data_IF_702769193825
#
_entry.id   IF_702769193825
#
_cell.length_a   1.000
_cell.length_b   1.000
_cell.length_c   1.000
_cell.angle_alpha   90.00
_cell.angle_beta   90.00
_cell.angle_gamma   90.00
#
_symmetry.space_group_name_H-M   'P 1'
#
loop_
_entity.id
_entity.type
_entity.pdbx_description
1 polymer ?
#
# COMPACT_ATOMS: atom_id res chain seq x y z
N UNK A 1 -44.60 9.25 48.52
CA UNK A 1 -44.12 9.01 47.74
C UNK A 1 -44.48 8.90 46.15
N UNK A 2 -44.98 9.94 45.65
CA UNK A 2 -45.48 9.75 44.53
C UNK A 2 -45.42 11.33 43.22
N UNK A 3 -45.24 12.46 43.64
CA UNK A 3 -44.36 13.58 43.01
C UNK A 3 -43.17 13.76 42.71
N UNK A 4 -41.98 12.95 42.65
CA UNK A 4 -41.06 13.22 41.80
C UNK A 4 -40.72 13.10 40.51
N UNK A 5 -41.59 12.33 39.71
CA UNK A 5 -41.12 11.61 38.50
C UNK A 5 -42.11 11.84 37.41
N UNK A 6 -42.85 13.58 37.62
CA UNK A 6 -43.58 13.50 36.25
C UNK A 6 -42.82 14.95 35.64
N UNK A 7 -41.97 15.52 36.45
CA UNK A 7 -41.05 16.88 36.35
C UNK A 7 -39.97 16.20 35.41
N UNK A 8 -39.22 14.58 35.53
CA UNK A 8 -37.97 14.38 34.76
C UNK A 8 -38.62 14.43 33.38
N UNK A 9 -39.78 14.18 33.30
CA UNK A 9 -40.53 13.00 31.67
C UNK A 9 -40.85 14.20 31.27
N UNK A 10 -41.31 15.58 31.41
CA UNK A 10 -41.40 16.53 30.94
C UNK A 10 -40.30 17.25 30.45
N UNK A 11 -39.24 17.33 31.19
CA UNK A 11 -37.64 17.93 31.14
C UNK A 11 -37.31 17.38 30.28
N UNK A 12 -37.59 15.89 29.79
CA UNK A 12 -37.04 15.41 28.67
C UNK A 12 -37.51 15.24 27.19
N UNK A 13 -39.17 15.57 27.50
CA UNK A 13 -39.67 15.71 26.14
C UNK A 13 -39.54 16.88 25.39
N UNK A 14 -39.16 18.01 26.51
CA UNK A 14 -39.20 19.16 25.89
C UNK A 14 -37.39 19.48 25.81
N UNK A 15 -36.61 18.79 26.48
CA UNK A 15 -34.97 19.01 25.67
C UNK A 15 -35.21 18.15 24.10
N UNK A 16 -36.19 17.31 23.87
CA UNK A 16 -36.26 16.26 22.75
C UNK A 16 -37.08 17.42 21.27
N UNK A 17 -38.07 18.30 21.69
CA UNK A 17 -38.41 19.90 21.07
C UNK A 17 -38.07 20.34 20.47
N UNK A 18 -36.58 20.98 20.71
CA UNK A 18 -36.09 21.75 20.64
C UNK A 18 -34.62 21.23 19.84
N UNK A 19 -34.11 20.14 19.48
CA UNK A 19 -33.30 19.20 18.45
C UNK A 19 -34.13 18.82 17.02
N UNK A 20 -35.53 19.04 17.17
CA UNK A 20 -36.29 18.37 15.89
C UNK A 20 -36.61 19.62 14.99
N UNK A 21 -36.50 20.58 15.04
CA UNK A 21 -36.30 21.88 14.21
C UNK A 21 -35.94 22.55 13.38
N UNK A 22 -34.46 22.25 13.28
CA UNK A 22 -33.73 22.55 12.05
C UNK A 22 -33.15 21.46 10.92
N UNK A 23 -33.77 20.26 10.78
CA UNK A 23 -33.43 19.52 9.72
C UNK A 23 -35.09 19.45 8.95
N UNK A 24 -35.40 19.92 8.89
CA UNK A 24 -37.13 20.24 8.29
C UNK A 24 -36.99 21.93 7.64
N UNK A 25 -36.35 22.28 6.48
CA UNK A 25 -36.48 23.64 5.57
C UNK A 25 -35.63 24.02 4.51
N UNK A 26 -34.69 22.76 4.41
CA UNK A 26 -34.05 23.17 3.03
C UNK A 26 -34.98 23.10 1.74
N UNK A 27 -36.16 22.14 1.97
CA UNK A 27 -36.53 21.91 0.77
C UNK A 27 -37.66 22.92 0.36
N UNK A 28 -37.82 24.16 1.49
CA UNK A 28 -38.58 25.41 0.58
C UNK A 28 -37.92 26.72 -0.45
N UNK A 29 -36.44 26.48 0.08
CA UNK A 29 -35.47 27.54 -0.36
C UNK A 29 -35.59 27.31 -2.27
N UNK A 30 -35.43 26.17 -2.26
CA UNK A 30 -35.10 26.34 -4.16
C UNK A 30 -36.47 27.09 -4.87
N UNK A 31 -37.58 27.01 -4.28
CA UNK A 31 -39.07 27.04 -4.70
C UNK A 31 -39.33 29.00 -4.67
N UNK A 32 -38.37 29.56 -4.15
CA UNK A 32 -38.43 30.88 -3.46
C UNK A 32 -37.29 31.81 -4.07
N UNK A 33 -36.10 31.03 -4.55
CA UNK A 33 -34.14 32.07 -4.81
C UNK A 33 -34.68 32.50 -6.04
N UNK A 34 -34.33 33.98 -5.59
CA UNK A 34 -34.37 34.79 -6.52
C UNK A 34 -33.49 34.47 -7.72
N UNK A 35 -33.41 34.28 -9.05
CA UNK A 35 -31.69 34.31 -9.69
C UNK A 35 -31.30 35.80 -10.37
N UNK A 36 -30.27 35.95 -10.26
CA UNK A 36 -30.33 37.62 -10.80
C UNK A 36 -29.23 37.22 -11.61
N UNK A 37 -29.20 37.72 -12.98
CA UNK A 37 -28.47 37.57 -14.07
C UNK A 37 -27.51 38.68 -14.60
N UNK A 38 -26.11 38.59 -13.71
CA UNK A 38 -24.94 39.48 -13.84
C UNK A 38 -24.24 39.35 -15.14
N UNK A 39 -24.48 40.47 -16.19
CA UNK A 39 -23.40 40.59 -17.06
C UNK A 39 -22.10 40.47 -16.59
N UNK A 40 -21.48 41.63 -15.73
CA UNK A 40 -20.26 41.81 -15.76
C UNK A 40 -19.85 41.17 -14.65
N UNK A 41 -19.00 41.38 -13.93
CA UNK A 41 -18.00 41.30 -12.87
C UNK A 41 -18.52 40.98 -11.47
N UNK A 42 -18.76 42.39 -11.00
CA UNK A 42 -19.38 42.61 -9.69
C UNK A 42 -20.69 43.09 -9.62
N UNK A 43 -21.56 42.88 -8.10
CA UNK A 43 -22.13 43.27 -7.58
C UNK A 43 -21.79 44.54 -6.32
N UNK A 44 -22.50 45.60 -6.51
CA UNK A 44 -22.51 46.88 -5.18
C UNK A 44 -23.68 46.52 -4.85
N UNK A 45 -23.26 47.05 -3.24
CA UNK A 45 -24.41 47.67 -2.67
C UNK A 45 -25.47 46.56 -2.45
N UNK A 46 -25.97 45.79 -2.82
CA UNK A 46 -26.98 45.22 -3.57
C UNK A 46 -27.66 44.49 -1.85
N UNK A 47 -29.06 45.08 -1.55
CA UNK A 47 -29.68 44.71 -0.49
C UNK A 47 -30.31 43.41 -0.54
N UNK A 48 -29.83 42.69 0.57
CA UNK A 48 -30.71 41.14 0.89
C UNK A 48 -31.62 41.62 1.93
N UNK A 49 -32.66 41.28 2.00
CA UNK A 49 -33.36 41.20 3.40
C UNK A 49 -33.43 39.88 3.70
N UNK A 50 -33.92 39.84 5.31
CA UNK A 50 -34.05 38.56 6.08
C UNK A 50 -35.14 37.76 5.72
N UNK A 51 -34.55 36.02 5.34
CA UNK A 51 -35.33 35.05 4.96
C UNK A 51 -35.65 35.02 3.20
N UNK A 52 -34.65 35.80 2.92
CA UNK A 52 -34.93 35.70 1.16
C UNK A 52 -33.94 34.57 0.90
N UNK A 53 -33.44 34.34 -0.16
CA UNK A 53 -32.11 33.84 -0.91
C UNK A 53 -32.40 34.00 -2.72
N UNK A 54 -31.26 34.65 -2.07
CA UNK A 54 -30.89 35.34 -4.04
C UNK A 54 -29.28 34.60 -4.34
N UNK A 55 -29.56 34.16 -5.66
CA UNK A 55 -29.13 33.34 -6.32
C UNK A 55 -27.97 34.78 -7.20
N UNK A 56 -26.99 34.91 -7.83
CA UNK A 56 -26.42 35.83 -8.29
C UNK A 56 -25.51 34.75 -9.70
N UNK A 57 -26.21 34.86 -10.84
CA UNK A 57 -25.41 34.09 -11.83
C UNK A 57 -24.90 35.28 -12.79
N UNK A 58 -23.35 35.12 -12.72
CA UNK A 58 -22.06 36.22 -13.78
C UNK A 58 -22.54 35.12 -14.69
N UNK A 59 -22.99 35.11 -15.62
CA UNK A 59 -23.32 34.75 -16.88
C UNK A 59 -22.41 34.23 -18.14
N UNK A 60 -21.37 35.53 -18.18
CA UNK A 60 -20.27 35.16 -18.72
C UNK A 60 -19.37 34.06 -18.25
N UNK A 61 -19.36 33.96 -17.11
CA UNK A 61 -17.87 33.12 -16.38
C UNK A 61 -18.54 31.44 -16.26
N UNK A 62 -20.10 31.51 -16.34
CA UNK A 62 -20.68 30.42 -15.62
C UNK A 62 -20.56 29.85 -14.11
N UNK A 63 -20.93 30.96 -13.57
CA UNK A 63 -20.14 31.28 -12.11
C UNK A 63 -21.79 31.77 -11.40
N UNK A 64 -22.17 30.61 -10.22
CA UNK A 64 -23.33 31.00 -9.41
C UNK A 64 -22.85 31.36 -8.09
N UNK A 65 -22.89 32.27 -7.32
CA UNK A 65 -23.09 32.45 -5.72
C UNK A 65 -24.34 32.80 -4.95
N UNK A 66 -24.91 31.88 -4.33
CA UNK A 66 -25.98 32.35 -3.63
C UNK A 66 -25.36 32.64 -2.54
N UNK A 67 -26.64 33.45 -1.47
CA UNK A 67 -26.77 33.72 -0.63
C UNK A 67 -28.25 33.46 0.25
N UNK A 68 -28.14 33.21 1.26
CA UNK A 68 -29.49 32.83 2.11
C UNK A 68 -29.06 33.74 3.52
N UNK A 69 -29.85 34.65 4.35
CA UNK A 69 -29.82 34.90 4.96
C UNK A 69 -30.69 34.92 6.11
N UNK A 70 -30.82 34.98 7.44
CA UNK A 70 -31.77 35.23 8.37
C UNK A 70 -31.58 36.73 8.76
N UNK A 71 -30.79 37.52 8.08
CA UNK A 71 -30.42 38.95 8.66
C UNK A 71 -30.28 39.48 7.07
N UNK A 72 -30.53 41.18 7.70
CA UNK A 72 -30.16 41.75 6.53
C UNK A 72 -28.74 42.08 5.99
N UNK A 73 -28.43 41.87 5.06
CA UNK A 73 -27.40 41.88 4.37
C UNK A 73 -27.15 42.89 3.14
N UNK A 74 -26.22 44.11 3.49
CA UNK A 74 -25.34 44.38 1.91
C UNK A 74 -24.22 44.08 1.60
N UNK A 75 -24.40 43.15 -0.09
CA UNK A 75 -23.51 42.60 -0.20
C UNK A 75 -22.73 43.15 -1.33
N UNK A 76 -21.49 43.44 -1.45
CA UNK A 76 -20.49 43.44 -2.29
C UNK A 76 -20.03 42.20 -2.83
N UNK A 77 -20.04 41.73 -4.25
CA UNK A 77 -19.14 40.87 -4.66
C UNK A 77 -18.67 41.19 -6.00
N UNK A 78 -17.25 40.72 -6.16
CA UNK A 78 -16.06 41.21 -6.66
C UNK A 78 -15.56 39.47 -7.37
N UNK A 79 -15.76 39.32 -8.69
CA UNK A 79 -15.72 38.17 -9.17
C UNK A 79 -14.55 38.49 -10.11
N UNK A 80 -12.99 38.24 -9.56
CA UNK A 80 -12.01 37.63 -10.26
C UNK A 80 -11.52 37.55 -12.10
N UNK A 81 -10.68 38.37 -12.55
CA UNK A 81 -10.54 37.50 -13.89
C UNK A 81 -10.10 36.32 -13.66
N UNK A 82 -10.32 34.95 -14.50
CA UNK A 82 -10.35 34.01 -14.77
C UNK A 82 -10.97 32.50 -13.97
N UNK A 83 -11.99 33.06 -12.94
CA UNK A 83 -12.96 32.64 -12.51
C UNK A 83 -14.05 31.41 -13.52
N UNK A 84 -14.30 30.23 -13.67
CA UNK A 84 -15.43 29.90 -14.46
C UNK A 84 -15.38 28.80 -13.61
N UNK A 85 -17.05 28.13 -14.24
CA UNK A 85 -17.79 27.65 -13.78
C UNK A 85 -17.79 26.98 -12.69
N UNK A 86 -18.65 27.88 -11.15
CA UNK A 86 -17.93 27.54 -9.96
C UNK A 86 -19.75 27.65 -9.52
N UNK A 87 -20.47 26.90 -8.81
CA UNK A 87 -21.42 27.12 -8.11
C UNK A 87 -21.20 27.49 -6.34
N UNK A 88 -21.27 28.12 -5.76
CA UNK A 88 -21.22 28.25 -4.47
C UNK A 88 -22.44 28.76 -3.72
N UNK A 89 -22.63 28.87 -2.68
CA UNK A 89 -23.93 29.04 -1.85
C UNK A 89 -23.51 29.32 -0.29
N UNK A 90 -23.62 30.31 0.00
CA UNK A 90 -23.40 30.77 1.72
C UNK A 90 -24.55 30.79 2.53
N UNK A 91 -24.43 30.15 3.47
CA UNK A 91 -26.26 30.78 4.52
C UNK A 91 -25.35 31.01 6.12
N UNK A 92 -26.81 32.21 6.03
CA UNK A 92 -25.86 32.89 7.32
C UNK A 92 -26.86 33.08 8.42
N UNK A 93 -26.53 32.73 9.07
CA UNK A 93 -27.31 33.03 10.69
C UNK A 93 -26.47 33.98 11.34
N UNK A 94 -27.87 34.72 12.06
CA UNK A 94 -26.84 35.77 12.93
C UNK A 94 -28.43 36.99 13.33
N UNK A 95 -29.10 35.66 13.82
CA UNK A 95 -29.95 36.83 14.81
C UNK A 95 -31.05 37.89 14.11
N UNK A 96 -31.10 37.92 13.12
CA UNK A 96 -31.36 38.92 12.33
C UNK A 96 -30.63 40.39 12.67
N UNK A 97 -29.27 40.28 12.85
CA UNK A 97 -28.52 41.65 12.75
C UNK A 97 -28.10 42.11 11.60
N UNK A 98 -28.07 42.95 11.36
CA UNK A 98 -27.61 43.55 10.21
C UNK A 98 -26.14 43.33 9.40
N UNK A 99 -25.85 42.88 8.61
CA UNK A 99 -24.56 42.63 7.84
C UNK A 99 -23.89 43.63 6.76
N UNK A 100 -22.50 44.23 7.04
CA UNK A 100 -21.75 44.48 5.21
C UNK A 100 -20.96 43.36 5.42
N UNK A 101 -21.28 42.79 4.07
CA UNK A 101 -20.80 41.27 3.20
C UNK A 101 -19.81 41.65 2.12
N UNK A 102 -18.59 41.97 2.22
CA UNK A 102 -17.56 41.99 1.34
C UNK A 102 -16.87 40.56 0.78
N UNK A 103 -17.46 40.17 -0.72
CA UNK A 103 -16.89 38.91 -0.90
C UNK A 103 -16.08 39.34 -1.96
N UNK A 104 -14.75 38.45 -2.45
CA UNK A 104 -13.77 38.81 -3.02
C UNK A 104 -13.72 37.56 -3.65
N UNK A 105 -13.58 37.20 -4.98
CA UNK A 105 -13.46 35.33 -5.52
C UNK A 105 -12.22 35.76 -6.37
N UNK A 106 -11.33 35.11 -6.10
CA UNK A 106 -9.99 34.89 -7.25
C UNK A 106 -9.13 33.66 -6.94
N UNK A 107 -8.37 33.13 -8.33
CA UNK A 107 -8.06 31.81 -8.48
C UNK A 107 -7.34 31.77 -7.28
N UNK A 108 -5.94 33.06 -6.61
CA UNK A 108 -4.68 32.57 -5.84
C UNK A 108 -5.10 33.71 -5.02
N UNK A 109 -4.11 33.29 -4.18
CA UNK A 109 -3.73 34.48 -2.60
C UNK A 109 -3.20 35.41 -3.15
N UNK A 110 -2.24 35.70 -4.42
CA UNK A 110 -0.72 36.93 -5.07
C UNK A 110 -2.06 37.45 -5.76
N UNK A 111 -3.52 37.44 -6.49
CA UNK A 111 -4.64 38.24 -6.71
C UNK A 111 -5.17 38.32 -5.94
N UNK A 112 -5.30 37.96 -4.55
CA UNK A 112 -6.05 39.05 -2.81
C UNK A 112 -4.47 40.23 -2.74
N UNK A 113 -3.49 40.26 -3.29
CA UNK A 113 -2.82 40.97 -2.67
C UNK A 113 -1.94 40.55 -2.21
N UNK A 114 -1.54 39.33 -1.14
CA UNK A 114 -0.77 38.26 -0.41
C UNK A 114 0.78 38.14 -1.16
N UNK A 115 1.76 38.77 -0.64
CA UNK A 115 3.00 37.99 -1.30
C UNK A 115 3.19 37.21 -1.18
N UNK A 116 2.53 36.35 -0.01
CA UNK A 116 3.37 35.05 0.65
C UNK A 116 2.34 33.66 0.54
N UNK A 117 2.29 32.82 0.07
CA UNK A 117 1.10 31.61 0.51
C UNK A 117 1.52 30.71 1.05
N UNK A 118 0.38 31.07 2.16
CA UNK A 118 -0.01 29.95 2.93
C UNK A 118 0.30 28.49 3.03
N UNK A 119 0.66 27.79 4.52
CA UNK A 119 1.30 26.31 4.17
C UNK A 119 -0.06 25.58 3.69
N UNK A 120 -0.25 24.79 2.75
CA UNK A 120 -0.95 23.69 2.82
C UNK A 120 -1.01 22.83 4.22
N UNK A 121 -2.45 23.20 4.43
CA UNK A 121 -2.85 21.76 5.27
C UNK A 121 -1.88 20.18 5.30
N UNK A 122 -1.51 19.40 6.25
CA UNK A 122 -0.87 18.30 6.11
C UNK A 122 -1.39 18.09 7.31
N UNK A 123 -1.76 16.46 7.38
CA UNK A 123 -1.46 15.57 8.56
C UNK A 123 -0.66 14.25 8.35
N UNK A 124 -0.56 13.62 9.52
CA UNK A 124 0.57 12.51 9.48
C UNK A 124 -0.04 11.22 8.54
N UNK A 125 -1.41 11.26 7.52
CA UNK A 125 -2.08 10.41 6.66
C UNK A 125 -2.46 11.17 5.54
N UNK A 126 -2.82 12.59 5.15
CA UNK A 126 -3.06 13.04 3.84
C UNK A 126 -2.56 14.19 3.74
N UNK A 127 -2.16 14.74 2.60
CA UNK A 127 -1.90 16.16 2.39
C UNK A 127 -2.80 16.36 1.29
N UNK A 128 -3.65 17.58 2.00
CA UNK A 128 -4.31 18.68 0.96
C UNK A 128 -4.00 19.59 0.29
N UNK A 129 -3.83 19.50 -0.96
CA UNK A 129 -3.50 20.33 -2.19
C UNK A 129 -5.25 20.91 -2.70
N UNK A 130 -4.79 21.96 -3.00
CA UNK A 130 -5.07 23.48 -3.63
C UNK A 130 -5.04 23.01 -5.07
N UNK A 131 -6.39 23.12 -5.70
CA UNK A 131 -6.23 22.36 -7.09
C UNK A 131 -7.83 22.92 -7.35
N UNK A 132 -8.70 23.88 -6.95
CA UNK A 132 -9.91 24.11 -6.73
C UNK A 132 -10.10 25.67 -7.52
N UNK A 133 -8.53 26.47 -7.25
CA UNK A 133 -8.40 27.62 -8.36
C UNK A 133 -9.68 28.47 -8.25
N UNK A 134 -9.94 28.77 -6.90
CA UNK A 134 -11.13 29.06 -5.96
C UNK A 134 -10.54 29.85 -4.96
N UNK A 135 -10.94 30.72 -4.57
CA UNK A 135 -10.40 31.34 -3.19
C UNK A 135 -11.76 33.00 -3.11
N UNK A 136 -12.28 32.39 -2.19
CA UNK A 136 -13.56 33.01 -1.26
C UNK A 136 -12.82 33.82 -0.40
N UNK A 137 -12.77 35.35 -0.55
CA UNK A 137 -12.15 35.96 0.63
C UNK A 137 -14.11 36.87 1.10
N UNK A 138 -13.91 36.54 2.27
CA UNK A 138 -14.80 37.18 3.15
C UNK A 138 -14.57 38.14 4.45
N UNK A 139 -15.20 39.45 4.28
CA UNK A 139 -15.08 40.41 4.93
C UNK A 139 -16.00 40.94 5.54
N UNK A 140 -16.30 41.42 6.65
CA UNK A 140 -17.61 41.35 7.70
C UNK A 140 -17.67 42.53 8.55
N UNK A 141 -18.02 43.89 8.65
CA UNK A 141 -18.46 44.85 10.07
C UNK A 141 -18.60 43.93 11.12
N UNK A 142 -19.87 43.04 10.85
CA UNK A 142 -19.91 42.33 12.34
C UNK A 142 -20.01 40.80 12.55
N UNK A 143 -19.76 40.40 13.38
CA UNK A 143 -19.63 38.98 13.83
C UNK A 143 -20.46 38.16 13.44
N UNK A 144 -20.17 37.19 12.38
CA UNK A 144 -21.29 36.50 12.08
C UNK A 144 -21.32 34.62 13.33
N UNK A 145 -22.63 34.54 13.73
CA UNK A 145 -22.67 33.58 14.37
C UNK A 145 -22.16 32.11 13.77
N UNK A 146 -23.08 31.91 12.72
CA UNK A 146 -23.03 31.08 11.80
C UNK A 146 -23.32 30.98 9.96
N UNK A 147 -21.61 31.09 9.68
CA UNK A 147 -21.91 30.72 8.16
C UNK A 147 -21.35 29.23 7.80
N UNK A 148 -22.30 28.91 6.56
CA UNK A 148 -22.54 27.81 6.42
C UNK A 148 -22.26 28.13 4.75
N UNK A 149 -20.81 27.37 4.74
CA UNK A 149 -20.60 27.35 3.14
C UNK A 149 -21.16 25.81 2.25
N UNK A 150 -21.65 26.18 1.26
CA UNK A 150 -22.09 24.97 0.32
C UNK A 150 -21.34 24.65 -1.36
N UNK A 151 -20.29 23.97 -1.46
CA UNK A 151 -20.32 23.75 -2.89
C UNK A 151 -20.85 22.53 -3.88
N UNK A 152 -21.38 23.23 -5.15
CA UNK A 152 -22.32 21.96 -5.55
C UNK A 152 -21.04 20.75 -6.00
N UNK A 153 -21.04 20.00 -5.70
CA UNK A 153 -19.94 18.45 -6.14
C UNK A 153 -20.78 18.31 -7.34
N UNK A 154 -20.27 19.01 -8.68
CA UNK A 154 -20.49 17.81 -9.79
C UNK A 154 -19.20 18.52 -10.86
N UNK A 155 -18.69 17.72 -11.77
CA UNK A 155 -17.64 17.78 -12.47
C UNK A 155 -17.62 18.97 -13.34
N UNK A 156 -18.81 19.75 -13.80
CA UNK A 156 -19.14 21.30 -14.89
C UNK A 156 -18.21 22.04 -13.44
N UNK A 157 -18.62 21.86 -12.22
CA UNK A 157 -17.99 23.05 -11.46
C UNK A 157 -16.61 22.61 -10.71
N UNK A 158 -15.88 22.38 -11.56
CA UNK A 158 -14.42 21.66 -11.12
C UNK A 158 -14.71 20.75 -9.96
N UNK A 159 -15.76 19.86 -9.50
CA UNK A 159 -15.31 19.34 -8.29
C UNK A 159 -15.83 17.34 -9.23
N UNK A 160 -15.08 16.52 -8.87
CA UNK A 160 -14.99 15.27 -9.40
C UNK A 160 -15.65 14.56 -8.09
N UNK A 161 -16.69 13.58 -9.01
CA UNK A 161 -17.48 12.52 -7.77
C UNK A 161 -16.96 11.65 -7.07
N UNK A 162 -15.26 11.06 -7.44
CA UNK A 162 -14.95 10.28 -6.63
C UNK A 162 -14.21 10.76 -5.71
N UNK A 163 -13.69 12.14 -6.18
CA UNK A 163 -12.89 13.04 -4.95
C UNK A 163 -12.95 13.07 -3.67
N UNK A 164 -12.51 13.12 -2.71
CA UNK A 164 -12.91 14.04 -1.48
C UNK A 164 -12.67 15.42 -1.37
N UNK A 165 -13.05 16.43 -0.51
CA UNK A 165 -12.86 17.23 -0.61
C UNK A 165 -13.34 17.88 1.06
N UNK A 166 -12.18 18.72 1.48
CA UNK A 166 -12.47 19.33 2.49
C UNK A 166 -12.26 20.72 2.52
N UNK A 167 -13.50 22.00 3.22
CA UNK A 167 -13.00 23.35 2.97
C UNK A 167 -11.91 23.75 3.92
N UNK A 168 -11.15 24.90 3.10
CA UNK A 168 -9.88 25.59 4.46
C UNK A 168 -10.42 26.66 4.53
N UNK A 169 -9.74 27.18 5.66
CA UNK A 169 -10.06 28.63 6.10
C UNK A 169 -8.92 29.27 6.42
N UNK A 170 -8.54 30.31 6.10
CA UNK A 170 -7.07 30.87 6.20
C UNK A 170 -7.58 32.69 6.71
N UNK A 171 -6.54 32.79 7.58
CA UNK A 171 -7.25 34.28 8.73
C UNK A 171 -5.26 34.54 8.48
N UNK A 172 -5.32 36.07 7.77
CA UNK A 172 -4.23 36.84 7.27
C UNK A 172 -2.74 36.38 8.52
N UNK A 173 -3.60 36.29 9.61
CA UNK A 173 -2.40 36.50 10.81
C UNK A 173 -1.70 35.29 11.04
N UNK A 174 -2.07 33.45 10.47
CA UNK A 174 -1.64 31.94 10.55
C UNK A 174 -0.87 32.16 9.31
N UNK A 175 0.10 31.09 9.67
CA UNK A 175 1.04 30.71 8.20
C UNK A 175 0.58 29.44 7.29
N UNK A 176 -0.23 28.67 8.13
CA UNK A 176 -1.12 27.87 6.72
C UNK A 176 -2.48 27.83 7.41
N UNK A 177 -3.52 27.03 6.04
CA UNK A 177 -4.78 26.76 6.23
C UNK A 177 -5.18 26.13 7.39
N UNK A 178 -5.75 26.02 7.89
CA UNK A 178 -6.85 25.25 8.92
C UNK A 178 -7.83 24.79 8.38
N UNK A 179 -8.27 23.21 8.16
CA UNK A 179 -9.01 22.52 7.31
C UNK A 179 -10.24 22.70 8.54
N UNK A 180 -11.64 22.79 8.62
CA UNK A 180 -13.13 23.32 9.06
C UNK A 180 -14.04 21.50 8.94
N UNK A 181 -14.36 21.42 9.61
CA UNK A 181 -15.56 20.20 9.21
C UNK A 181 -16.67 20.34 8.33
N UNK A 182 -15.82 19.25 7.66
CA UNK A 182 -16.75 19.46 6.11
C UNK A 182 -17.14 18.35 5.85
N UNK A 183 -18.60 17.95 5.46
CA UNK A 183 -19.59 16.68 5.34
C UNK A 183 -20.33 16.90 3.98
N UNK A 184 -20.09 15.88 3.05
CA UNK A 184 -20.50 15.80 2.00
C UNK A 184 -22.37 15.41 2.50
N UNK A 185 -23.04 16.28 1.29
CA UNK A 185 -24.79 15.97 1.81
C UNK A 185 -24.99 16.03 0.06
N UNK A 186 -26.32 14.93 0.19
CA UNK A 186 -27.20 15.17 -0.93
C UNK A 186 -28.57 15.20 -0.91
N UNK A 187 -29.22 16.31 -1.21
CA UNK A 187 -30.11 16.60 -1.62
C UNK A 187 -31.28 15.74 -2.04
N UNK A 188 -31.93 15.46 -1.39
CA UNK A 188 -33.11 14.15 -1.34
C UNK A 188 -34.06 14.33 -2.55
N UNK A 189 -34.34 15.54 -2.79
CA UNK A 189 -35.37 16.12 -4.43
C UNK A 189 -34.49 16.07 -5.33
N UNK A 190 -33.32 17.00 -5.50
CA UNK A 190 -32.52 17.16 -6.80
C UNK A 190 -31.64 15.94 -6.62
N UNK A 191 -31.45 15.42 -6.08
CA UNK A 191 -29.96 14.40 -6.19
C UNK A 191 -29.19 14.85 -6.66
N UNK A 192 -28.28 16.34 -6.08
CA UNK A 192 -27.52 16.92 -6.00
C UNK A 192 -27.15 17.05 -4.58
N UNK A 193 -25.34 16.50 -5.28
CA UNK A 193 -24.54 16.40 -3.88
C UNK A 193 -23.63 18.07 -3.53
N UNK A 194 -23.38 17.85 -2.31
CA UNK A 194 -22.68 19.09 -1.79
C UNK A 194 -21.64 19.03 -0.79
N UNK A 195 -20.55 19.95 -1.25
CA UNK A 195 -19.31 19.75 -0.02
C UNK A 195 -20.22 21.00 0.95
N UNK A 196 -20.28 20.54 2.58
CA UNK A 196 -20.64 21.74 3.45
C UNK A 196 -19.65 21.72 4.50
N UNK A 197 -19.40 22.94 4.62
CA UNK A 197 -19.15 23.00 5.91
C UNK A 197 -19.31 24.30 6.90
N UNK A 198 -19.30 24.72 8.03
CA UNK A 198 -19.63 25.44 8.71
C UNK A 198 -18.91 26.17 9.66
N UNK A 199 -18.23 27.28 9.85
CA UNK A 199 -17.72 27.91 10.42
C UNK A 199 -18.70 28.95 11.83
N UNK A 200 -17.91 29.13 12.97
CA UNK A 200 -19.02 29.65 14.17
C UNK A 200 -18.48 31.15 14.44
N UNK A 201 -18.39 31.61 14.92
CA UNK A 201 -18.40 32.94 15.50
C UNK A 201 -17.17 33.43 14.55
N UNK A 202 -17.61 33.71 13.48
CA UNK A 202 -16.72 34.53 12.57
C UNK A 202 -16.75 35.92 12.42
N UNK A 203 -15.55 36.43 13.23
CA UNK A 203 -15.51 37.82 14.02
C UNK A 203 -15.29 39.21 12.91
N UNK A 204 -16.01 39.96 13.48
CA UNK A 204 -15.94 41.46 12.73
C UNK A 204 -14.26 41.68 12.29
N UNK A 205 -14.44 42.77 10.83
CA UNK A 205 -13.18 43.37 10.51
C UNK A 205 -12.09 42.70 10.34
N UNK A 206 -12.14 41.21 9.99
CA UNK A 206 -11.03 40.51 9.48
C UNK A 206 -11.19 39.81 8.49
N UNK A 207 -10.46 39.87 7.57
CA UNK A 207 -10.51 38.66 6.17
C UNK A 207 -10.18 37.58 6.19
N UNK A 208 -11.30 36.59 5.92
CA UNK A 208 -11.31 35.08 6.10
C UNK A 208 -11.07 34.69 4.36
N UNK A 209 -10.18 33.67 4.29
CA UNK A 209 -9.93 33.17 2.96
C UNK A 209 -10.24 32.19 3.22
N UNK A 210 -11.21 31.47 1.83
CA UNK A 210 -12.14 30.03 1.67
C UNK A 210 -12.17 29.44 0.76
N UNK A 211 -11.55 27.87 0.79
CA UNK A 211 -11.14 27.27 -0.55
C UNK A 211 -11.56 25.59 -0.40
N UNK A 212 -11.63 24.97 -1.15
CA UNK A 212 -11.40 23.53 -1.34
C UNK A 212 -10.53 22.69 -1.42
N UNK A 213 -10.03 21.76 -1.18
CA UNK A 213 -9.29 20.80 -0.85
C UNK A 213 -9.10 19.60 -1.32
N UNK A 214 -8.57 18.97 -1.90
CA UNK A 214 -8.45 17.47 -2.55
C UNK A 214 -7.43 17.08 -1.72
N UNK A 215 -8.09 15.79 -1.03
CA UNK A 215 -7.35 14.86 0.22
C UNK A 215 -6.81 14.23 -0.73
N UNK A 216 -5.21 14.07 -0.43
CA UNK A 216 -4.66 12.95 -1.05
C UNK A 216 -3.68 11.89 0.07
N UNK A 217 -3.95 10.70 -0.44
CA UNK A 217 -3.12 9.73 0.38
C UNK A 217 -1.81 9.78 0.43
N UNK A 218 -0.86 9.74 1.74
CA UNK A 218 0.45 9.76 1.74
C UNK A 218 1.09 8.46 1.31
N UNK A 219 0.90 7.61 1.03
CA UNK A 219 1.68 6.51 0.93
C UNK A 219 2.89 6.28 1.00
N UNK A 220 3.72 5.53 2.32
CA UNK A 220 4.56 5.87 2.59
C UNK A 220 5.44 4.57 2.17
N UNK A 221 5.84 4.33 0.67
CA UNK A 221 6.03 3.59 0.20
C UNK A 221 7.92 3.58 -0.05
N UNK A 222 8.43 4.38 1.09
CA UNK A 222 10.12 4.25 1.65
C UNK A 222 10.35 3.22 2.33
N UNK A 223 9.62 2.61 3.19
CA UNK A 223 9.58 1.42 4.13
C UNK A 223 10.06 0.16 3.38
N UNK A 224 9.18 -0.10 2.19
CA UNK A 224 9.37 -1.09 1.33
C UNK A 224 10.82 -1.21 0.64
N UNK A 225 11.12 0.18 0.30
CA UNK A 225 12.66 0.25 -0.29
C UNK A 225 13.53 -0.16 1.22
N UNK A 226 13.47 0.30 2.23
CA UNK A 226 14.08 -0.42 3.43
C UNK A 226 13.82 -1.79 3.55
N UNK A 227 12.94 -2.65 3.23
CA UNK A 227 12.75 -3.77 3.40
C UNK A 227 13.48 -4.62 2.34
N UNK A 228 13.40 -4.36 1.73
CA UNK A 228 13.93 -4.88 0.10
C UNK A 228 15.78 -4.79 0.15
N UNK A 229 16.10 -3.35 0.73
CA UNK A 229 17.70 -3.51 0.86
C UNK A 229 18.35 -4.11 2.05
N UNK A 230 17.34 -4.19 2.71
CA UNK A 230 18.00 -5.37 4.43
C UNK A 230 17.99 -6.77 3.82
N UNK A 231 16.71 -7.19 3.22
CA UNK A 231 16.96 -8.71 2.41
C UNK A 231 17.50 -8.95 1.82
N UNK A 232 18.16 -8.13 0.57
CA UNK A 232 19.21 -8.12 0.05
C UNK A 232 20.64 -8.34 0.47
N UNK A 233 20.78 -7.25 1.48
CA UNK A 233 21.90 -6.98 2.60
C UNK A 233 22.08 -8.99 3.28
N UNK A 234 21.06 -9.17 3.67
CA UNK A 234 20.85 -10.26 4.02
C UNK A 234 21.43 -11.53 3.94
N UNK A 235 20.52 -11.75 2.50
CA UNK A 235 21.14 -12.56 1.62
C UNK A 235 22.55 -12.80 1.20
N UNK A 236 23.44 -11.65 1.00
CA UNK A 236 24.43 -11.66 0.31
C UNK A 236 25.18 -11.58 1.64
N UNK A 237 25.16 -11.76 2.47
CA UNK A 237 25.79 -11.74 4.12
C UNK A 237 25.86 -13.37 4.17
N UNK A 238 24.94 -14.20 3.91
CA UNK A 238 24.84 -15.43 4.09
C UNK A 238 25.47 -16.25 3.72
N UNK A 239 25.78 -15.88 2.17
CA UNK A 239 26.36 -16.53 0.76
C UNK A 239 28.07 -16.33 1.12
N UNK A 240 28.02 -15.33 1.95
CA UNK A 240 29.34 -14.33 2.37
C UNK A 240 30.26 -15.68 3.45
N UNK A 241 29.26 -15.54 4.03
CA UNK A 241 29.38 -16.30 5.53
C UNK A 241 29.36 -17.95 5.23
N UNK A 242 29.08 -18.28 4.34
CA UNK A 242 28.78 -20.09 3.65
C UNK A 242 30.19 -20.30 2.91
N UNK A 243 30.32 -19.15 2.26
CA UNK A 243 31.80 -19.39 1.47
C UNK A 243 32.86 -19.09 2.03
N UNK A 244 33.04 -18.33 3.19
CA UNK A 244 34.06 -18.48 4.10
C UNK A 244 34.33 -19.52 5.14
N UNK A 245 33.00 -19.96 5.50
CA UNK A 245 33.36 -21.30 6.32
C UNK A 245 33.78 -22.48 5.58
N UNK A 246 33.29 -22.57 4.21
CA UNK A 246 33.20 -23.65 3.51
C UNK A 246 35.13 -23.90 3.13
N UNK A 247 35.27 -22.42 2.78
CA UNK A 247 36.77 -22.53 2.40
C UNK A 247 37.81 -22.68 3.62
N UNK A 248 37.50 -22.55 4.95
CA UNK A 248 37.93 -22.83 6.14
C UNK A 248 37.54 -24.39 6.10
N UNK A 249 36.91 -24.92 6.17
CA UNK A 249 36.75 -26.27 5.99
C UNK A 249 38.13 -27.08 5.12
N UNK A 250 37.87 -26.29 4.21
CA UNK A 250 39.05 -27.09 2.96
C UNK A 250 40.00 -26.97 3.31
N UNK A 251 40.83 -26.06 3.94
CA UNK A 251 42.20 -25.67 4.57
C UNK A 251 42.31 -26.64 5.59
N UNK A 252 41.27 -26.61 6.57
CA UNK A 252 41.31 -27.92 7.68
C UNK A 252 41.29 -28.89 7.91
N UNK A 253 40.68 -29.44 6.51
CA UNK A 253 40.61 -30.85 5.95
C UNK A 253 41.90 -31.82 6.06
N UNK A 254 41.99 -32.72 6.49
CA UNK A 254 43.05 -33.80 6.43
C UNK A 254 42.80 -34.92 5.19
N UNK A 255 41.96 -35.14 3.62
CA UNK A 255 41.88 -35.71 3.05
C UNK A 255 43.19 -36.00 2.19
N UNK A 256 43.43 -37.39 1.94
CA UNK A 256 44.50 -37.71 0.76
C UNK A 256 44.24 -37.20 -0.68
N UNK A 257 45.15 -36.23 -1.17
CA UNK A 257 44.97 -35.62 -2.59
C UNK A 257 45.68 -36.12 -3.79
N UNK A 258 45.33 -36.79 -4.21
CA UNK A 258 46.20 -37.26 -5.78
C UNK A 258 46.12 -36.52 -6.36
N UNK A 259 47.16 -35.49 -7.04
CA UNK A 259 47.21 -34.49 -7.61
C UNK A 259 47.57 -34.81 -8.98
N UNK A 260 48.06 -36.12 -9.08
CA UNK A 260 48.10 -36.52 -10.70
C UNK A 260 49.64 -35.18 -11.05
N UNK A 261 49.38 -34.90 -12.24
CA UNK A 261 49.97 -34.06 -13.14
C UNK A 261 50.25 -33.00 -12.64
N UNK A 262 49.69 -32.05 -11.84
CA UNK A 262 49.54 -30.67 -11.38
C UNK A 262 50.42 -30.44 -10.31
N UNK A 263 50.93 -29.47 -10.49
CA UNK A 263 51.87 -29.10 -9.44
C UNK A 263 51.43 -28.00 -8.37
N UNK A 264 49.98 -27.58 -8.11
CA UNK A 264 49.68 -26.78 -7.13
C UNK A 264 49.41 -27.20 -5.54
N UNK A 265 49.30 -26.57 -5.09
CA UNK A 265 49.03 -26.08 -3.34
C UNK A 265 47.63 -26.26 -3.51
N UNK A 266 46.96 -26.67 -2.49
CA UNK A 266 45.43 -26.09 -2.03
C UNK A 266 45.44 -24.56 -2.37
N UNK A 267 46.08 -23.97 -1.48
CA UNK A 267 46.19 -22.31 -1.48
C UNK A 267 46.30 -21.68 -2.82
N UNK A 268 47.19 -22.23 -4.04
CA UNK A 268 47.25 -22.00 -4.79
C UNK A 268 45.77 -22.05 -6.01
N UNK A 269 44.87 -22.97 -5.38
CA UNK A 269 43.99 -23.37 -6.11
C UNK A 269 42.85 -22.39 -5.59
N UNK A 270 42.48 -22.00 -4.39
CA UNK A 270 41.98 -21.26 -3.82
C UNK A 270 42.12 -20.05 -4.59
N UNK A 271 43.00 -19.30 -4.63
CA UNK A 271 43.47 -17.63 -4.53
C UNK A 271 43.30 -17.50 -6.16
N UNK A 272 43.25 -18.43 -7.14
CA UNK A 272 42.85 -18.43 -8.13
C UNK A 272 41.31 -17.34 -8.06
N UNK A 273 41.34 -16.01 -9.11
CA UNK A 273 40.12 -15.66 -9.17
C UNK A 273 39.13 -16.58 -10.09
N UNK A 274 39.25 -16.75 -10.80
CA UNK A 274 38.27 -18.01 -11.80
C UNK A 274 37.63 -18.83 -11.24
N UNK A 275 38.73 -19.53 -10.19
CA UNK A 275 38.28 -20.38 -9.27
C UNK A 275 37.69 -20.42 -8.55
N UNK A 276 37.84 -18.82 -7.95
CA UNK A 276 36.89 -18.28 -6.52
C UNK A 276 35.41 -17.87 -7.06
N UNK A 277 35.07 -17.44 -8.34
CA UNK A 277 34.50 -17.74 -8.96
C UNK A 277 32.86 -18.74 -8.92
N UNK A 278 34.02 -19.72 -9.50
CA UNK A 278 33.29 -21.14 -9.71
C UNK A 278 32.49 -21.75 -8.64
N UNK A 279 33.50 -21.53 -7.34
CA UNK A 279 32.97 -21.62 -6.04
C UNK A 279 32.26 -21.11 -5.30
N UNK A 280 31.79 -20.19 -5.48
CA UNK A 280 31.02 -19.02 -5.25
C UNK A 280 29.84 -19.46 -6.01
N UNK A 281 29.72 -19.64 -7.25
CA UNK A 281 28.20 -20.32 -7.93
C UNK A 281 27.96 -21.40 -7.81
N UNK A 282 28.90 -22.40 -7.25
CA UNK A 282 28.63 -24.09 -7.12
C UNK A 282 28.11 -24.13 -5.75
N UNK A 283 28.59 -22.96 -4.54
CA UNK A 283 27.91 -22.71 -3.25
C UNK A 283 26.52 -22.42 -3.27
N UNK A 284 26.48 -21.38 -4.32
CA UNK A 284 25.00 -20.45 -3.96
C UNK A 284 23.96 -21.70 -4.70
N UNK A 285 24.19 -22.66 -5.72
CA UNK A 285 23.40 -23.09 -6.39
C UNK A 285 24.42 -24.69 -6.73
N UNK A 286 23.94 -25.29 -5.44
CA UNK A 286 24.67 -26.68 -5.56
C UNK A 286 24.07 -27.44 -6.78
N UNK A 287 24.80 -28.19 -7.91
CA UNK A 287 23.99 -29.08 -8.77
C UNK A 287 23.80 -28.04 -10.47
N UNK A 288 24.44 -27.20 -10.07
CA UNK A 288 24.58 -25.69 -11.48
C UNK A 288 24.90 -27.15 -12.53
N UNK A 289 24.53 -26.67 -14.14
CA UNK A 289 24.68 -27.29 -14.98
C UNK A 289 26.51 -26.73 -15.59
N UNK A 290 27.30 -27.65 -16.17
CA UNK A 290 28.19 -27.48 -17.05
C UNK A 290 28.06 -25.91 -17.66
N UNK A 291 27.07 -25.82 -18.78
CA UNK A 291 26.37 -24.76 -19.55
C UNK A 291 25.85 -23.69 -18.88
N UNK A 292 25.00 -23.85 -17.46
CA UNK A 292 24.93 -22.86 -16.24
C UNK A 292 25.70 -21.78 -16.22
N UNK A 293 26.73 -22.53 -15.51
CA UNK A 293 28.29 -22.15 -15.49
C UNK A 293 28.97 -21.21 -16.43
N UNK A 294 28.62 -21.48 -17.64
CA UNK A 294 29.57 -20.82 -18.73
C UNK A 294 28.74 -19.99 -19.20
N UNK A 295 27.16 -19.77 -19.07
CA UNK A 295 26.50 -18.52 -18.98
C UNK A 295 26.72 -17.41 -18.30
N UNK A 296 26.60 -17.61 -16.61
CA UNK A 296 27.53 -17.14 -15.41
C UNK A 296 28.51 -16.61 -15.84
N UNK A 297 29.60 -17.65 -16.42
CA UNK A 297 31.27 -16.88 -15.89
C UNK A 297 31.71 -16.22 -17.73
N UNK A 298 32.14 -15.22 -17.75
CA UNK A 298 33.16 -15.06 -19.00
C UNK A 298 34.50 -15.89 -19.34
N UNK A 299 33.96 -17.26 -18.96
CA UNK A 299 35.06 -18.41 -19.38
C UNK A 299 34.71 -18.81 -20.89
N UNK A 300 35.62 -19.32 -21.35
CA UNK A 300 35.63 -19.98 -22.85
C UNK A 300 35.72 -21.79 -22.59
N UNK A 301 34.88 -22.48 -22.65
CA UNK A 301 34.30 -23.86 -22.29
C UNK A 301 35.61 -24.91 -22.18
N UNK A 302 36.70 -24.54 -22.63
CA UNK A 302 37.54 -25.04 -22.11
C UNK A 302 38.25 -24.54 -21.04
N UNK A 303 38.63 -22.96 -21.26
CA UNK A 303 39.45 -22.65 -19.73
C UNK A 303 38.26 -22.99 -18.53
N UNK A 304 36.85 -23.12 -19.08
CA UNK A 304 35.94 -23.89 -17.21
C UNK A 304 35.93 -25.02 -17.59
N UNK A 305 36.41 -25.77 -18.32
CA UNK A 305 36.76 -27.22 -18.12
C UNK A 305 37.81 -27.04 -17.17
N UNK A 306 38.75 -26.99 -17.69
CA UNK A 306 40.14 -27.19 -17.12
C UNK A 306 39.90 -26.43 -15.44
N UNK A 307 38.92 -25.12 -15.23
CA UNK A 307 39.21 -24.90 -14.00
C UNK A 307 38.66 -25.80 -12.73
N UNK A 308 37.23 -26.07 -13.49
CA UNK A 308 36.54 -27.49 -12.91
C UNK A 308 37.38 -28.42 -12.54
N UNK A 309 38.04 -29.17 -13.40
CA UNK A 309 38.91 -30.55 -13.17
C UNK A 309 39.66 -30.43 -12.28
N UNK A 310 40.38 -29.35 -12.11
CA UNK A 310 41.10 -29.02 -11.01
C UNK A 310 40.58 -28.66 -9.49
N UNK A 311 39.24 -27.62 -9.85
CA UNK A 311 38.43 -28.26 -8.58
C UNK A 311 38.60 -29.41 -8.26
N UNK A 312 37.96 -30.06 -8.66
CA UNK A 312 37.37 -31.50 -8.36
C UNK A 312 38.71 -32.39 -7.93
N UNK A 313 39.90 -31.93 -8.60
CA UNK A 313 40.55 -33.00 -8.61
C UNK A 313 41.33 -32.81 -7.25
N UNK A 314 41.34 -31.60 -6.46
CA UNK A 314 41.37 -31.01 -5.06
C UNK A 314 40.36 -30.71 -4.33
N UNK A 315 39.67 -32.20 -4.50
CA UNK A 315 38.67 -32.26 -4.04
C UNK A 315 37.40 -31.24 -3.47
N UNK A 316 37.74 -30.08 -4.14
CA UNK A 316 36.84 -28.34 -3.56
C UNK A 316 35.37 -29.07 -3.89
N UNK A 317 35.09 -29.62 -5.35
CA UNK A 317 33.59 -29.82 -6.04
C UNK A 317 33.74 -31.04 -6.45
N UNK A 318 32.47 -31.67 -6.32
CA UNK A 318 32.31 -32.63 -7.30
C UNK A 318 31.32 -32.98 -8.94
N UNK A 319 31.73 -33.86 -8.94
CA UNK A 319 31.07 -33.68 -10.43
C UNK A 319 30.20 -34.55 -10.41
N UNK A 320 29.05 -35.01 -10.66
CA UNK A 320 27.92 -36.33 -11.24
C UNK A 320 27.25 -36.35 -12.61
N UNK A 321 27.03 -37.10 -13.62
CA UNK A 321 26.20 -37.09 -14.62
C UNK A 321 24.56 -37.35 -13.89
N UNK A 322 23.78 -36.38 -14.14
CA UNK A 322 22.29 -36.54 -14.18
C UNK A 322 21.59 -36.47 -15.45
N UNK A 323 21.21 -37.51 -16.06
CA UNK A 323 20.69 -37.75 -17.14
C UNK A 323 21.17 -37.61 -18.76
N UNK A 324 21.52 -36.87 -19.06
CA UNK A 324 22.05 -36.09 -20.37
C UNK A 324 23.33 -35.05 -19.70
N UNK A 325 23.32 -34.55 -18.74
CA UNK A 325 24.04 -33.46 -17.75
C UNK A 325 24.67 -33.60 -17.22
N UNK A 326 26.23 -32.83 -16.93
CA UNK A 326 27.13 -32.76 -16.52
C UNK A 326 26.57 -31.42 -15.35
N UNK A 327 26.39 -31.87 -13.58
CA UNK A 327 26.24 -31.20 -12.73
C UNK A 327 27.47 -30.48 -11.80
N UNK A 328 27.87 -30.18 -11.12
CA UNK A 328 28.90 -29.79 -10.52
C UNK A 328 28.19 -29.16 -8.79
N UNK A 329 28.83 -29.71 -7.56
CA UNK A 329 28.10 -29.32 -6.01
C UNK A 329 29.61 -29.24 -5.56
N UNK A 330 29.50 -28.42 -4.13
CA UNK A 330 30.53 -28.56 -3.00
C UNK A 330 30.94 -30.09 -2.69
N UNK A 331 32.25 -30.14 -2.82
CA UNK A 331 32.81 -31.70 -1.69
C UNK A 331 32.81 -31.19 -0.10
N UNK A 332 31.96 -32.81 -0.24
CA UNK A 332 32.21 -32.66 1.97
C UNK A 332 32.25 -34.14 2.04
N UNK A 333 33.40 -34.40 2.60
CA UNK A 333 34.11 -35.15 3.41
C UNK A 333 32.99 -36.56 3.87
N UNK A 334 32.28 -35.85 4.26
CA UNK A 334 30.03 -36.79 4.21
C UNK A 334 29.45 -35.72 3.49
N UNK A 335 28.86 -36.47 2.43
CA UNK A 335 28.19 -35.45 1.94
C UNK A 335 27.38 -35.10 2.34
N UNK A 336 26.32 -33.99 2.87
CA UNK A 336 25.30 -33.88 3.83
C UNK A 336 24.00 -34.21 2.99
N UNK A 337 24.20 -33.91 1.51
CA UNK A 337 23.68 -33.96 0.21
C UNK A 337 23.70 -35.60 0.31
N UNK A 338 23.05 -36.59 0.59
CA UNK A 338 23.27 -37.86 0.15
C UNK A 338 22.44 -38.09 -1.61
N UNK A 339 22.96 -38.91 -2.13
CA UNK A 339 22.75 -39.44 -3.23
C UNK A 339 20.91 -39.08 -3.57
N UNK A 340 20.24 -39.28 -2.87
CA UNK A 340 18.80 -39.42 -2.85
C UNK A 340 18.36 -37.60 -2.31
N UNK A 341 18.98 -37.15 -1.90
CA UNK A 341 18.82 -35.68 -1.73
C UNK A 341 18.59 -34.93 -2.81
N UNK A 342 19.74 -35.05 -3.84
CA UNK A 342 19.96 -34.55 -5.19
C UNK A 342 18.80 -34.58 -5.94
N UNK A 343 18.44 -36.02 -5.69
CA UNK A 343 17.39 -37.23 -7.19
C UNK A 343 15.76 -35.84 -6.37
N UNK A 344 15.65 -35.70 -4.85
CA UNK A 344 14.72 -35.74 -4.24
C UNK A 344 14.00 -34.15 -4.15
N UNK A 345 15.04 -33.25 -4.51
CA UNK A 345 15.01 -31.94 -4.43
C UNK A 345 14.46 -31.05 -5.82
N UNK A 346 14.56 -32.05 -7.25
CA UNK A 346 13.98 -31.50 -8.08
C UNK A 346 12.70 -32.23 -8.70
N UNK A 347 11.83 -32.50 -7.43
CA UNK A 347 10.35 -32.91 -7.33
C UNK A 347 9.30 -32.69 -6.17
N UNK A 348 9.23 -31.14 -5.96
CA UNK A 348 8.21 -30.86 -5.08
C UNK A 348 7.38 -32.10 -4.51
N UNK A 349 6.53 -32.50 -5.56
CA UNK A 349 5.51 -33.09 -5.44
C UNK A 349 5.66 -34.62 -4.63
N UNK A 350 7.48 -35.32 -5.47
CA UNK A 350 7.75 -35.87 -4.65
C UNK A 350 8.56 -36.07 -3.03
N UNK A 351 8.59 -35.42 -2.95
CA UNK A 351 8.87 -34.57 -1.05
C UNK A 351 7.74 -34.68 -0.68
N UNK A 352 6.45 -33.81 -1.10
CA UNK A 352 5.39 -34.06 -0.36
C UNK A 352 4.64 -35.06 0.37
N UNK A 353 4.52 -36.57 -0.91
CA UNK A 353 4.80 -37.32 -0.51
C UNK A 353 5.47 -38.25 0.32
N UNK A 354 6.51 -37.79 0.50
CA UNK A 354 7.40 -38.49 1.24
C UNK A 354 7.29 -37.64 2.82
N UNK A 355 6.63 -36.74 2.94
CA UNK A 355 6.50 -36.16 4.35
C UNK A 355 5.08 -36.90 4.67
N UNK A 356 3.68 -36.95 3.71
CA UNK A 356 2.69 -37.50 4.35
C UNK A 356 2.90 -39.07 4.56
N UNK A 357 3.93 -39.52 3.94
CA UNK A 357 4.17 -40.72 4.43
C UNK A 357 4.72 -40.98 5.83
N UNK A 358 5.98 -39.98 6.00
CA UNK A 358 6.44 -40.04 7.68
C UNK A 358 5.63 -39.69 8.80
N UNK A 359 4.37 -38.41 8.42
CA UNK A 359 3.72 -38.00 9.31
C UNK A 359 2.27 -39.09 9.64
N UNK A 360 2.06 -39.66 8.72
CA UNK A 360 0.94 -40.95 8.46
C UNK A 360 1.79 -42.43 8.08
N UNK A 361 2.30 -43.06 8.81
CA UNK A 361 2.82 -44.37 8.39
C UNK A 361 1.69 -45.20 8.11
N UNK A 362 1.71 -45.89 7.11
CA UNK A 362 0.79 -47.01 6.40
C UNK A 362 -0.38 -46.26 5.92
N UNK A 363 0.05 -45.37 5.34
CA UNK A 363 -1.21 -44.52 4.27
C UNK A 363 -1.01 -45.92 3.30
N UNK A 364 -2.01 -45.18 2.34
CA UNK A 364 -2.27 -46.46 0.62
C UNK A 364 -2.67 -45.15 -0.30
N UNK A 365 -2.49 -45.89 -1.14
CA UNK A 365 -2.19 -44.78 -2.66
C UNK A 365 -3.60 -44.09 -3.30
N UNK A 366 -4.62 -44.60 -2.64
CA UNK A 366 -5.67 -44.11 -2.73
C UNK A 366 -6.27 -42.48 -1.81
N UNK A 367 -5.50 -42.72 -0.48
CA UNK A 367 -5.59 -41.38 0.34
C UNK A 367 -4.36 -40.36 0.16
N UNK A 368 -3.59 -40.81 -0.63
CA UNK A 368 -2.36 -39.91 -1.20
C UNK A 368 -2.68 -39.16 -2.55
N UNK A 369 -3.78 -40.36 -3.08
CA UNK A 369 -4.37 -39.58 -5.00
C UNK A 369 -4.92 -38.43 -4.21
N UNK A 370 -5.74 -38.38 -3.30
CA UNK A 370 -7.24 -37.49 -2.54
C UNK A 370 -6.70 -36.30 -2.43
N UNK A 371 -6.06 -36.48 -1.04
CA UNK A 371 -5.27 -35.55 -0.22
C UNK A 371 -4.10 -34.64 -1.00
N UNK A 372 -3.92 -34.98 -2.43
CA UNK A 372 -2.86 -34.12 -3.17
C UNK A 372 -3.76 -33.80 -4.16
N UNK A 373 -4.72 -34.37 -4.52
CA UNK A 373 -5.46 -33.85 -5.68
C UNK A 373 -4.65 -34.34 -7.27
N UNK A 374 -4.38 -35.83 -7.01
CA UNK A 374 -3.69 -36.00 -8.16
C UNK A 374 -4.11 -37.48 -8.40
N UNK A 375 -3.83 -38.12 -9.94
CA UNK A 375 -4.37 -39.07 -10.35
C UNK A 375 -3.15 -40.48 -9.46
N UNK A 376 -4.32 -41.68 -9.24
CA UNK A 376 -3.14 -42.69 -8.89
C UNK A 376 -2.00 -43.20 -9.45
N UNK A 377 -2.06 -43.13 -10.74
CA UNK A 377 -1.26 -43.65 -11.59
C UNK A 377 0.42 -42.20 -11.62
N UNK A 378 0.05 -41.28 -11.36
CA UNK A 378 1.27 -40.16 -11.03
C UNK A 378 1.60 -40.23 -9.71
N UNK A 379 0.73 -40.70 -8.46
CA UNK A 379 0.76 -41.14 -6.97
C UNK A 379 2.15 -42.29 -7.25
N UNK A 380 1.42 -43.39 -7.70
CA UNK A 380 2.45 -44.44 -8.15
C UNK A 380 3.88 -44.48 -8.75
N UNK A 381 4.01 -43.85 -9.56
CA UNK A 381 5.18 -43.43 -10.24
C UNK A 381 5.83 -42.89 -9.09
N UNK A 382 5.97 -41.51 -7.73
CA UNK A 382 6.12 -41.08 -7.14
C UNK A 382 6.31 -41.95 -6.24
N UNK A 383 5.63 -42.66 -5.74
CA UNK A 383 5.97 -43.93 -4.33
C UNK A 383 7.43 -44.81 -5.21
N UNK A 384 6.92 -45.47 -6.26
CA UNK A 384 8.14 -46.28 -6.65
C UNK A 384 8.93 -45.70 -6.54
N UNK A 385 9.32 -44.84 -6.96
CA UNK A 385 10.68 -43.75 -6.55
C UNK A 385 11.25 -43.51 -5.72
N UNK A 386 10.12 -43.24 -4.77
CA UNK A 386 10.56 -43.51 -3.22
C UNK A 386 11.21 -44.69 -2.70
N UNK A 387 10.54 -46.01 -3.09
CA UNK A 387 10.74 -46.98 -3.04
C UNK A 387 12.24 -47.56 -3.49
N UNK A 388 12.53 -47.43 -4.79
CA UNK A 388 14.13 -47.57 -5.44
C UNK A 388 14.84 -46.93 -4.78
N UNK A 389 14.64 -45.48 -3.87
CA UNK A 389 15.37 -44.80 -3.34
C UNK A 389 15.79 -45.73 -1.88
N UNK A 390 14.75 -46.59 -1.44
CA UNK A 390 15.22 -46.90 -0.48
C UNK A 390 14.46 -46.19 0.63
N UNK A 391 13.63 -45.23 0.51
CA UNK A 391 13.04 -44.27 1.86
C UNK A 391 11.74 -44.79 2.58
N UNK A 392 11.18 -45.56 1.82
CA UNK A 392 9.55 -45.85 2.46
C UNK A 392 10.14 -47.84 1.74
N UNK A 393 9.24 -48.30 2.36
CA UNK A 393 8.65 -49.61 2.50
C UNK A 393 7.50 -49.82 2.42
N UNK A 394 7.34 -50.92 1.57
CA UNK A 394 5.37 -51.32 1.27
C UNK A 394 5.13 -52.53 1.96
N UNK A 395 4.02 -52.38 3.43
CA UNK A 395 3.83 -53.67 3.49
C UNK A 395 2.21 -53.67 2.73
N UNK A 396 1.69 -55.25 2.40
CA UNK A 396 0.25 -55.46 2.44
C UNK A 396 -0.37 -55.70 3.45
N UNK A 397 -1.85 -55.28 3.25
CA UNK A 397 -2.84 -55.83 3.93
C UNK A 397 -3.54 -56.10 2.72
N UNK A 398 -4.38 -57.57 3.21
CA UNK A 398 -5.07 -57.65 2.13
C UNK A 398 -4.33 -57.61 0.79
N UNK A 399 -5.42 -56.46 0.01
CA UNK A 399 -5.02 -55.94 -1.31
C UNK A 399 -4.74 -54.40 -1.07
N UNK A 400 -4.73 -53.83 -0.23
CA UNK A 400 -3.81 -53.07 -0.43
C UNK A 400 -2.27 -52.74 0.40
N UNK A 401 -1.79 -51.86 -0.60
CA UNK A 401 -0.43 -51.50 -0.28
C UNK A 401 -0.34 -50.43 0.64
N UNK A 402 0.36 -50.48 2.12
CA UNK A 402 0.56 -49.42 2.94
C UNK A 402 1.69 -48.60 2.89
N UNK A 403 1.89 -47.70 2.71
CA UNK A 403 3.52 -47.51 2.77
C UNK A 403 3.85 -46.63 4.22
N UNK A 404 5.50 -46.88 4.53
CA UNK A 404 6.21 -46.77 6.02
C UNK A 404 7.06 -46.01 5.41
N UNK A 405 7.69 -45.30 6.47
CA UNK A 405 8.94 -44.50 6.23
C UNK A 405 9.94 -45.84 6.53
N UNK A 406 11.31 -45.94 5.76
CA UNK A 406 12.26 -46.41 5.99
C UNK A 406 13.10 -45.75 6.69
N UNK A 407 12.89 -46.28 8.33
CA UNK A 407 13.77 -45.41 9.40
C UNK A 407 15.17 -45.82 9.19
N UNK A 408 15.76 -46.78 9.04
CA UNK A 408 17.02 -47.11 8.78
C UNK A 408 17.82 -46.75 7.55
N UNK A 409 17.05 -45.94 6.21
CA UNK A 409 17.29 -45.15 5.45
C UNK A 409 18.71 -43.96 5.48
N UNK A 410 19.74 -43.79 5.36
CA UNK A 410 21.24 -42.46 5.50
C UNK A 410 20.54 -41.48 5.54
N UNK A 411 18.90 -41.07 4.74
CA UNK A 411 18.14 -40.23 4.55
C UNK A 411 18.06 -39.74 5.91
N UNK A 412 16.95 -40.74 6.80
CA UNK A 412 16.73 -39.97 7.89
C UNK A 412 17.45 -40.37 9.25
N UNK A 413 18.54 -41.53 9.10
CA UNK A 413 19.64 -41.27 10.10
C UNK A 413 20.13 -39.94 10.38
N UNK A 414 20.58 -38.95 9.43
CA UNK A 414 21.12 -38.20 9.12
C UNK A 414 20.17 -36.73 9.41
N UNK A 415 19.01 -36.46 9.27
CA UNK A 415 17.83 -35.47 9.80
C UNK A 415 17.93 -35.58 11.10
N UNK A 416 17.82 -36.88 11.97
CA UNK A 416 17.80 -37.18 13.17
C UNK A 416 18.75 -36.36 14.40
N UNK A 417 20.20 -36.68 13.51
CA UNK A 417 21.72 -36.06 14.04
C UNK A 417 21.33 -34.29 14.26
N UNK A 418 20.68 -33.65 12.89
CA UNK A 418 20.66 -32.39 12.68
C UNK A 418 19.68 -31.82 13.87
N UNK A 419 18.29 -32.49 13.81
CA UNK A 419 17.36 -31.76 15.21
C UNK A 419 17.84 -32.10 17.06
N UNK A 420 19.06 -33.24 17.15
CA UNK A 420 19.37 -33.50 18.46
C UNK A 420 20.78 -32.14 18.64
N UNK A 421 21.25 -31.45 17.66
CA UNK A 421 22.02 -30.53 18.14
C UNK A 421 21.58 -28.91 18.43
N UNK A 422 20.08 -28.10 18.10
CA UNK A 422 19.56 -27.34 18.40
C UNK A 422 19.26 -27.42 19.95
#
# INVERSE_FOLDING_TARGET
>A
MKLKNQTKKRIFIITFLTLIFFEINFIFTLSLSEIIDIPGTQVNDDMIDPNQTIIYNFTNNNVFFGISTDSAVNLNLDLGPSIFNRKSHIIISNNNTAIDLNCTLRPTMEQHGLQQQPKNPSDSHFQYRYRYNHIIKIHTNTTIQNLTLQFKKNMMYGLAQNSKFKIGIFEYNLESWNIITTNEKINQSTSETYIEGEILNLEAENDYFITLFDIVNINNNWIWILVVSMIIGMSALVIAISKKEYLQFLRSRTIPIDKGVHKLTLEDVLENENRNKLIEFILEEPGIHFNELLRKTELSAGNLAWHLDILETYKVIGKKRIDRYLVFFPYYHKNPISNIDLKLQKSELTLKILEIIENKPGIYNQILANELSVDHKTISYHVNKLVKLELISIKKKGRIKMFFPNLEAEYFVNNQHELNKE
#
